data_IF_408877172318
#
_entry.id   IF_408877172318
#
_cell.length_a   1.000
_cell.length_b   1.000
_cell.length_c   1.000
_cell.angle_alpha   90.00
_cell.angle_beta   90.00
_cell.angle_gamma   90.00
#
_symmetry.space_group_name_H-M   'P 1'
#
loop_
_entity.id
_entity.type
_entity.pdbx_description
1 polymer ?
#
# COMPACT_ATOMS: atom_id res chain seq x y z
N UNK A 1 3.50 -34.02 -0.22
CA UNK A 1 4.58 -33.12 -0.37
C UNK A 1 5.08 -32.00 -1.18
N UNK A 2 5.69 -31.15 -1.25
CA UNK A 2 5.19 -30.02 -1.83
C UNK A 2 6.64 -30.03 -2.87
N UNK A 3 7.01 -29.51 -4.12
CA UNK A 3 7.75 -29.88 -4.76
C UNK A 3 8.97 -28.87 -4.95
N UNK A 4 10.65 -29.29 -4.98
CA UNK A 4 11.22 -28.64 -4.92
C UNK A 4 11.74 -27.19 -5.56
N UNK A 5 10.98 -27.04 -6.55
CA UNK A 5 11.00 -25.87 -7.38
C UNK A 5 10.37 -24.98 -6.43
N UNK A 6 9.44 -25.27 -5.50
CA UNK A 6 8.76 -24.01 -4.65
C UNK A 6 8.98 -24.22 -3.19
N UNK A 7 10.12 -24.94 -3.07
CA UNK A 7 11.26 -24.93 -1.51
C UNK A 7 12.68 -24.07 -2.06
N UNK A 8 12.88 -23.50 -3.17
CA UNK A 8 13.74 -22.88 -3.97
C UNK A 8 13.47 -21.47 -3.62
N UNK A 9 12.15 -21.38 -4.29
CA UNK A 9 11.53 -19.76 -4.12
C UNK A 9 11.26 -19.93 -2.73
N UNK A 10 11.21 -20.38 -1.97
CA UNK A 10 11.01 -19.35 -0.20
C UNK A 10 12.52 -19.92 0.31
N UNK A 11 13.14 -20.46 -0.08
CA UNK A 11 14.77 -19.22 0.33
C UNK A 11 15.24 -18.74 -0.17
N UNK A 12 15.20 -18.34 -1.75
CA UNK A 12 15.31 -17.06 -2.24
C UNK A 12 14.35 -15.75 -1.72
N UNK A 13 13.34 -16.10 -0.96
CA UNK A 13 12.40 -15.02 -0.09
C UNK A 13 13.03 -14.56 0.86
N UNK A 14 13.52 -15.66 1.74
CA UNK A 14 13.74 -15.22 2.64
C UNK A 14 15.61 -14.81 2.70
N UNK A 15 16.40 -14.85 2.06
CA UNK A 15 17.15 -14.27 1.93
C UNK A 15 17.63 -12.53 1.34
N UNK A 16 16.58 -12.44 0.89
CA UNK A 16 16.31 -11.04 0.58
C UNK A 16 15.99 -9.85 1.67
N UNK A 17 16.80 -9.02 2.12
CA UNK A 17 15.98 -7.95 3.22
C UNK A 17 15.31 -6.72 2.66
N UNK A 18 14.52 -7.61 2.50
CA UNK A 18 12.62 -7.08 1.69
C UNK A 18 12.07 -6.89 2.89
N UNK A 19 12.26 -5.68 3.73
CA UNK A 19 12.01 -4.83 5.21
C UNK A 19 9.95 -4.63 4.51
N UNK A 20 9.48 -5.16 4.45
CA UNK A 20 7.83 -5.63 4.12
C UNK A 20 7.24 -4.42 5.66
N UNK A 21 6.15 -3.03 5.09
CA UNK A 21 5.63 -2.85 6.03
C UNK A 21 4.24 -2.27 5.19
N UNK A 22 3.18 -3.30 5.74
CA UNK A 22 1.55 -2.80 5.71
C UNK A 22 1.39 -1.45 6.56
N UNK A 23 0.69 -0.81 6.08
CA UNK A 23 0.14 0.36 6.76
C UNK A 23 -1.58 0.21 6.55
N UNK A 24 -2.30 0.15 7.75
CA UNK A 24 -3.51 0.43 8.10
C UNK A 24 -4.17 1.61 8.27
N UNK A 25 -5.10 2.29 6.74
CA UNK A 25 -4.63 3.75 6.52
C UNK A 25 -6.04 4.21 6.91
N UNK A 26 -6.85 2.76 8.20
CA UNK A 26 -8.57 3.59 8.83
C UNK A 26 -7.90 3.69 10.22
N UNK A 27 -7.25 3.69 10.85
CA UNK A 27 -7.00 3.98 12.53
C UNK A 27 -5.70 4.85 12.98
N UNK A 28 -5.13 5.65 11.77
CA UNK A 28 -4.19 6.23 12.90
C UNK A 28 -4.38 7.48 12.98
N UNK A 29 -4.17 8.19 13.87
CA UNK A 29 -4.24 9.89 14.52
C UNK A 29 -2.75 9.95 14.10
N UNK A 30 -2.98 10.39 12.81
CA UNK A 30 -1.07 11.29 12.22
C UNK A 30 -1.19 12.53 12.99
N UNK A 31 -1.72 13.17 13.86
CA UNK A 31 -1.83 14.31 14.85
C UNK A 31 -1.42 13.79 16.52
N UNK A 32 -0.15 12.81 16.55
CA UNK A 32 0.34 12.73 17.56
C UNK A 32 1.62 13.64 17.86
N UNK A 33 1.46 14.70 18.71
CA UNK A 33 2.48 15.44 19.17
C UNK A 33 4.11 14.37 19.47
N UNK A 34 4.18 13.43 20.02
CA UNK A 34 5.21 13.05 20.47
C UNK A 34 6.26 12.23 19.11
N UNK A 35 6.69 13.08 18.72
CA UNK A 35 8.42 12.77 18.55
C UNK A 35 8.89 11.36 17.80
N UNK A 36 8.02 10.45 17.56
CA UNK A 36 7.93 9.50 17.23
C UNK A 36 8.15 8.71 15.48
N UNK A 37 7.28 9.95 14.82
CA UNK A 37 7.05 9.92 13.44
C UNK A 37 8.55 9.97 12.31
N UNK A 38 9.41 10.89 12.80
CA UNK A 38 10.95 10.59 11.86
C UNK A 38 11.42 9.77 11.43
N UNK A 39 11.44 8.77 12.89
CA UNK A 39 12.19 7.53 12.53
C UNK A 39 11.26 6.63 12.04
N UNK A 40 10.04 6.53 11.87
CA UNK A 40 9.16 5.40 10.96
C UNK A 40 9.20 6.05 9.83
N UNK A 41 8.94 7.61 9.69
CA UNK A 41 9.34 8.09 8.03
C UNK A 41 10.54 7.54 7.32
N UNK A 42 11.47 8.05 8.01
CA UNK A 42 12.93 7.49 7.72
C UNK A 42 13.17 6.08 7.21
N UNK A 43 12.50 5.18 8.46
CA UNK A 43 12.64 3.91 7.59
C UNK A 43 11.74 3.74 6.86
N UNK A 44 10.32 3.70 6.51
CA UNK A 44 9.89 3.46 5.32
C UNK A 44 10.45 4.13 3.92
N UNK A 45 11.20 5.21 4.16
CA UNK A 45 11.69 6.23 2.64
C UNK A 45 13.18 5.19 2.01
N UNK A 46 13.33 4.32 3.37
CA UNK A 46 14.59 3.53 2.90
C UNK A 46 14.00 1.92 2.78
N UNK A 47 12.76 1.57 2.60
CA UNK A 47 12.46 0.53 2.08
C UNK A 47 12.43 0.50 0.50
N UNK A 48 12.57 -0.80 0.43
CA UNK A 48 13.06 -1.14 -1.38
C UNK A 48 11.03 -1.36 -1.68
N UNK A 49 10.37 -1.90 -1.17
CA UNK A 49 8.97 -1.68 -1.32
C UNK A 49 8.13 -0.95 -0.20
N UNK A 50 7.41 -0.42 -0.75
CA UNK A 50 6.16 0.68 0.50
C UNK A 50 4.75 -0.41 -0.42
N UNK A 51 4.08 -0.57 0.85
CA UNK A 51 3.00 -0.99 0.31
C UNK A 51 1.79 -0.13 1.17
N UNK A 52 0.57 0.42 0.25
CA UNK A 52 -0.25 1.04 0.97
C UNK A 52 -1.48 0.73 0.30
N UNK A 53 -2.27 -0.22 1.26
CA UNK A 53 -3.80 -1.02 1.63
C UNK A 53 -4.44 0.19 1.61
N UNK A 54 -5.83 -0.47 1.51
CA UNK A 54 -7.17 1.13 1.68
C UNK A 54 -6.72 2.07 0.95
N UNK A 55 -5.73 2.29 0.10
CA UNK A 55 -5.72 3.36 -0.27
C UNK A 55 -7.22 4.16 -1.27
N UNK A 56 -7.59 5.52 -0.36
CA UNK A 56 -8.41 6.51 -0.76
C UNK A 56 -9.91 6.09 0.02
N UNK A 57 -9.84 5.40 0.67
CA UNK A 57 -11.19 5.58 1.55
C UNK A 57 -11.34 6.61 2.41
N UNK A 58 -10.64 7.74 2.86
CA UNK A 58 -10.27 9.30 3.33
C UNK A 58 -9.44 10.31 2.87
N UNK A 59 -10.08 11.75 2.51
CA UNK A 59 -9.37 12.26 2.12
C UNK A 59 -7.82 12.98 3.05
N UNK A 60 -7.21 12.94 2.64
CA UNK A 60 -5.64 13.46 3.19
C UNK A 60 -5.67 14.89 3.79
N UNK A 61 -5.34 15.17 5.05
CA UNK A 61 -5.11 16.12 6.19
C UNK A 61 -3.91 17.12 5.12
N UNK A 62 -3.55 18.33 5.54
CA UNK A 62 -2.13 18.92 5.14
C UNK A 62 -1.10 18.17 5.34
N UNK A 63 -0.69 17.38 6.58
CA UNK A 63 0.10 17.35 7.02
C UNK A 63 0.41 15.85 6.71
N UNK A 64 -0.54 15.05 6.35
CA UNK A 64 -0.33 13.89 5.30
C UNK A 64 0.34 14.03 4.01
N UNK A 65 -0.69 14.88 3.62
CA UNK A 65 -0.04 15.34 2.40
C UNK A 65 1.70 15.34 2.16
N UNK A 66 1.83 16.42 2.67
CA UNK A 66 3.34 16.80 3.15
C UNK A 66 4.14 15.58 3.07
N UNK A 67 3.73 14.83 4.07
CA UNK A 67 4.98 13.75 4.34
C UNK A 67 4.45 12.53 3.68
N UNK A 68 3.79 12.45 2.78
CA UNK A 68 3.56 11.25 1.13
C UNK A 68 4.29 11.77 0.36
N UNK A 69 4.21 13.33 0.26
CA UNK A 69 4.87 13.62 -0.71
C UNK A 69 6.35 13.45 -0.63
N UNK A 70 7.04 13.67 0.54
CA UNK A 70 8.27 13.48 0.88
C UNK A 70 8.48 11.71 0.60
N UNK A 71 8.39 10.93 1.41
CA UNK A 71 8.25 9.24 1.35
C UNK A 71 7.97 9.31 -0.31
N UNK A 72 7.48 9.48 -1.23
CA UNK A 72 7.06 9.38 -2.50
C UNK A 72 8.10 9.85 -3.21
N UNK A 73 8.90 11.20 -2.98
CA UNK A 73 10.09 11.79 -3.40
C UNK A 73 11.17 10.73 -2.95
N UNK A 74 11.46 10.37 -2.06
CA UNK A 74 12.95 9.71 -1.49
C UNK A 74 12.74 8.37 -2.29
N UNK A 75 11.46 7.58 -2.80
CA UNK A 75 10.93 6.14 -3.20
C UNK A 75 11.48 6.44 -4.46
N UNK A 76 11.09 7.49 -5.01
CA UNK A 76 11.31 7.76 -6.69
C UNK A 76 12.68 7.36 -7.14
N UNK A 77 12.57 6.09 -8.25
CA UNK A 77 13.74 5.89 -8.84
C UNK A 77 14.66 4.77 -8.15
N UNK A 78 13.92 4.76 -6.91
CA UNK A 78 14.54 4.31 -5.79
C UNK A 78 14.31 2.66 -5.24
N UNK A 79 12.70 2.83 -4.95
CA UNK A 79 12.48 1.88 -4.63
C UNK A 79 10.82 1.78 -5.05
N UNK A 80 10.32 0.54 -5.05
CA UNK A 80 8.83 0.35 -5.62
C UNK A 80 7.71 0.52 -4.71
N UNK A 81 6.64 1.51 -5.22
CA UNK A 81 5.30 1.70 -4.61
C UNK A 81 4.01 0.76 -5.17
N UNK A 82 3.76 -0.07 -4.18
CA UNK A 82 2.43 -0.46 -3.89
C UNK A 82 1.12 0.20 -3.54
N UNK A 83 0.49 0.49 -4.53
CA UNK A 83 -0.83 0.94 -3.68
C UNK A 83 -2.70 -0.03 -4.48
N UNK A 84 -2.94 -0.05 -3.07
CA UNK A 84 -4.29 -0.61 -3.54
C UNK A 84 -5.54 -0.49 -2.99
N UNK A 85 -6.38 0.40 -4.12
CA UNK A 85 -6.71 0.97 -3.69
C UNK A 85 -8.60 0.28 -4.72
N UNK A 86 -9.76 1.14 -4.03
CA UNK A 86 -10.80 0.53 -4.40
C UNK A 86 -11.75 1.60 -5.20
N UNK A 87 -10.73 3.11 -4.90
CA UNK A 87 -11.12 4.13 -6.15
C UNK A 87 -10.57 3.90 -7.45
N UNK A 88 -11.14 4.36 -8.54
CA UNK A 88 -10.42 4.71 -9.21
C UNK A 88 -9.29 5.74 -9.98
N UNK A 89 -8.40 5.38 -10.31
CA UNK A 89 -7.30 6.35 -9.86
C UNK A 89 -7.60 8.13 -10.21
N UNK A 90 -8.59 8.08 -11.25
CA UNK A 90 -9.21 9.83 -11.81
C UNK A 90 -9.54 10.03 -10.54
N UNK A 91 -10.01 9.51 -9.75
CA UNK A 91 -10.49 10.39 -8.13
C UNK A 91 -9.69 10.80 -7.14
N UNK A 92 -8.17 10.44 -7.50
CA UNK A 92 -7.43 9.93 -6.45
C UNK A 92 -6.60 11.80 -6.31
N UNK A 93 -6.81 12.33 -7.30
CA UNK A 93 -6.67 13.74 -7.38
C UNK A 93 -7.02 14.47 -5.98
N UNK A 94 -8.53 14.37 -6.57
CA UNK A 94 -9.28 15.19 -5.23
C UNK A 94 -9.51 14.78 -4.02
N UNK A 95 -9.15 13.10 -3.85
CA UNK A 95 -9.04 12.94 -2.68
C UNK A 95 -7.42 13.17 -1.93
N UNK A 96 -6.68 13.55 -2.66
CA UNK A 96 -5.02 14.13 -2.36
C UNK A 96 -5.63 15.47 -1.59
N UNK A 97 -6.54 16.32 -2.71
CA UNK A 97 -7.25 17.75 -2.53
C UNK A 97 -6.10 18.53 -3.08
N UNK A 98 -4.90 19.35 -2.33
CA UNK A 98 -4.89 20.41 -2.72
C UNK A 98 -3.78 20.19 -3.83
N UNK A 99 -4.19 20.75 -4.94
CA UNK A 99 -3.86 20.64 -6.42
C UNK A 99 -2.16 20.31 -6.92
N UNK A 100 -1.51 21.36 -6.25
CA UNK A 100 0.07 21.35 -6.64
C UNK A 100 0.98 20.13 -5.13
N UNK A 101 0.12 19.05 -4.52
CA UNK A 101 0.36 17.94 -3.95
C UNK A 101 -0.05 16.97 -4.77
N UNK A 102 -1.37 16.80 -5.20
CA UNK A 102 -1.53 15.92 -6.33
C UNK A 102 -1.15 15.71 -7.40
N UNK A 103 -0.64 16.66 -7.66
CA UNK A 103 0.18 17.05 -9.32
C UNK A 103 1.06 16.49 -9.11
N UNK A 104 1.75 16.66 -8.02
CA UNK A 104 3.77 16.25 -7.47
C UNK A 104 3.50 14.81 -7.06
N UNK A 105 2.55 14.36 -6.35
CA UNK A 105 1.98 12.73 -5.91
C UNK A 105 1.94 11.89 -6.97
N UNK A 106 1.10 12.03 -7.95
CA UNK A 106 0.16 11.59 -8.87
C UNK A 106 1.56 11.32 -10.31
N UNK A 107 2.20 12.59 -10.05
CA UNK A 107 3.34 12.02 -11.46
C UNK A 107 4.21 11.02 -10.96
N UNK A 108 4.62 11.48 -9.83
CA UNK A 108 5.25 10.26 -9.02
C UNK A 108 5.08 8.57 -9.03
N UNK A 109 3.57 9.02 -8.01
CA UNK A 109 3.36 7.34 -8.23
C UNK A 109 2.54 6.78 -9.58
N UNK A 110 1.84 7.33 -10.37
CA UNK A 110 1.35 7.06 -11.97
C UNK A 110 2.04 7.08 -13.22
N UNK A 111 3.24 8.04 -13.23
CA UNK A 111 3.74 7.88 -14.25
C UNK A 111 4.62 6.77 -14.47
N UNK A 112 5.58 6.32 -13.49
CA UNK A 112 5.97 4.72 -13.77
C UNK A 112 5.47 3.93 -13.43
N UNK A 113 3.85 3.79 -13.19
CA UNK A 113 3.19 2.71 -12.55
C UNK A 113 2.67 1.38 -13.38
N UNK A 114 2.44 0.12 -13.18
CA UNK A 114 1.75 -1.05 -14.10
C UNK A 114 0.33 -0.84 -13.08
N UNK A 115 -0.34 -0.68 -14.03
CA UNK A 115 -2.16 -0.29 -13.58
C UNK A 115 -2.28 -1.73 -14.37
N UNK A 116 -2.98 -2.38 -12.85
CA UNK A 116 -3.56 -3.69 -12.43
C UNK A 116 -5.10 -3.77 -12.42
N UNK A 117 -6.16 -3.77 -12.98
CA UNK A 117 -7.76 -3.81 -12.63
C UNK A 117 -7.84 -5.33 -12.33
N UNK A 118 -8.81 -5.59 -10.62
CA UNK A 118 -8.45 -6.37 -10.34
C UNK A 118 -10.13 -6.62 -10.81
N UNK A 119 -10.92 -7.42 -11.62
CA UNK A 119 -12.35 -7.89 -11.86
C UNK A 119 -12.39 -9.13 -11.09
N UNK A 120 -14.08 -9.42 -10.43
CA UNK A 120 -14.12 -10.69 -10.14
C UNK A 120 -15.28 -10.13 -8.79
N UNK A 121 -15.98 -11.29 -7.92
CA UNK A 121 -16.47 -11.11 -7.09
C UNK A 121 -15.49 -11.57 -5.50
N UNK A 122 -16.08 -10.76 -4.60
CA UNK A 122 -15.13 -10.84 -3.42
C UNK A 122 -14.83 -12.16 -2.81
N UNK A 123 -13.51 -12.39 -2.84
CA UNK A 123 -13.15 -13.40 -1.94
C UNK A 123 -13.63 -14.11 -1.07
N UNK A 124 -14.16 -13.10 -0.15
CA UNK A 124 -14.66 -13.27 1.26
C UNK A 124 -16.02 -13.75 1.39
N UNK A 125 -16.96 -13.89 -0.24
CA UNK A 125 -18.28 -14.04 -0.25
C UNK A 125 -17.98 -15.61 -0.31
N UNK A 126 -17.29 -16.36 -1.51
CA UNK A 126 -16.27 -17.58 -1.57
C UNK A 126 -15.99 -18.35 -0.45
N UNK A 127 -15.11 -17.76 0.72
CA UNK A 127 -14.94 -18.49 1.84
C UNK A 127 -16.29 -18.70 2.76
N UNK A 128 -17.54 -18.20 2.49
CA UNK A 128 -18.16 -18.22 3.62
C UNK A 128 -18.93 -19.28 2.98
N UNK A 129 -19.14 -19.87 1.51
CA UNK A 129 -20.00 -20.78 1.19
C UNK A 129 -19.37 -22.00 1.23
N UNK A 130 -18.51 -21.65 1.59
CA UNK A 130 -17.66 -23.26 1.94
C UNK A 130 -17.65 -23.98 3.35
N UNK A 131 -18.15 -22.93 4.66
CA UNK A 131 -18.40 -23.53 5.52
C UNK A 131 -19.46 -23.87 5.77
N UNK A 132 -20.80 -23.40 4.96
CA UNK A 132 -22.08 -23.88 5.10
C UNK A 132 -22.19 -25.41 4.45
N UNK A 133 -21.58 -25.88 3.79
CA UNK A 133 -21.23 -27.63 3.26
C UNK A 133 -21.27 -28.29 4.73
N UNK A 134 -20.94 -28.08 5.91
CA UNK A 134 -20.10 -28.76 6.97
C UNK A 134 -20.76 -28.84 8.40
N UNK A 135 -21.83 -28.54 8.25
CA UNK A 135 -23.37 -28.46 9.51
C UNK A 135 -23.83 -29.12 9.10
N UNK A 136 -24.18 -30.36 8.32
CA UNK A 136 -25.09 -31.38 8.36
C UNK A 136 -24.62 -32.65 8.73
N UNK A 137 -23.95 -33.13 9.56
CA UNK A 137 -24.16 -34.61 10.48
C UNK A 137 -24.67 -34.48 11.76
#
# INVERSE_FOLDING_TARGET
MPDSATARLREAWLSRPLSFHAMPTGRLNWGSPNGHYPRLLSKLSRSQLLILDDWGLESLTADQRSDLLEIVDQLYQRGSVLLISQLPIEKWHQMIGDATHADAILDRLVHGSIKVELKGESMRKQCATLTDGDQSI
#
